data_IF_556703342301
#
_entry.id   IF_556703342301
#
_cell.length_a   1.000
_cell.length_b   1.000
_cell.length_c   1.000
_cell.angle_alpha   90.00
_cell.angle_beta   90.00
_cell.angle_gamma   90.00
#
_symmetry.space_group_name_H-M   'P 1'
#
loop_
_entity.id
_entity.type
_entity.pdbx_description
1 polymer ?
#
# COMPACT_ATOMS: atom_id res chain seq x y z
N UNK A 1 20.53 -7.75 -0.66
CA UNK A 1 21.80 -8.13 -1.12
C UNK A 1 23.03 -7.66 -0.23
N UNK A 2 23.03 -6.29 -0.02
CA UNK A 2 24.19 -5.92 0.50
C UNK A 2 24.66 -6.21 1.90
N UNK A 3 23.28 -6.44 2.63
CA UNK A 3 23.41 -6.59 3.99
C UNK A 3 23.95 -8.63 4.05
N UNK A 4 23.55 -9.12 3.09
CA UNK A 4 24.51 -10.36 3.03
C UNK A 4 25.89 -10.68 2.88
N UNK A 5 26.35 -9.70 1.84
CA UNK A 5 27.63 -9.03 1.62
C UNK A 5 28.72 -8.29 2.94
N UNK A 6 27.67 -8.01 3.74
CA UNK A 6 28.65 -7.45 5.33
C UNK A 6 28.34 -8.62 6.49
N UNK A 7 27.94 -10.13 5.79
CA UNK A 7 28.29 -10.60 6.92
C UNK A 7 26.66 -10.74 8.02
N UNK A 8 25.95 -9.90 8.06
CA UNK A 8 25.07 -9.90 8.54
C UNK A 8 23.66 -10.91 8.81
N UNK A 9 23.31 -11.47 10.12
CA UNK A 9 22.52 -12.43 9.91
C UNK A 9 21.35 -11.98 9.58
N UNK A 10 20.53 -12.73 8.48
CA UNK A 10 19.43 -12.85 7.81
C UNK A 10 18.17 -12.72 8.57
N UNK A 11 17.20 -11.82 8.58
CA UNK A 11 15.84 -12.26 9.18
C UNK A 11 14.98 -13.06 8.47
N UNK A 12 13.56 -12.85 9.28
CA UNK A 12 12.69 -13.23 7.78
C UNK A 12 12.79 -13.62 6.53
N UNK A 13 12.23 -14.69 6.28
CA UNK A 13 12.59 -14.86 4.16
C UNK A 13 14.05 -14.44 3.73
N UNK A 14 14.85 -13.98 4.38
CA UNK A 14 16.52 -13.55 3.51
C UNK A 14 16.07 -12.26 3.57
N UNK A 15 15.31 -11.44 4.26
CA UNK A 15 15.62 -10.03 4.17
C UNK A 15 16.58 -9.03 5.17
N UNK A 16 17.24 -8.37 5.14
CA UNK A 16 18.23 -7.68 6.33
C UNK A 16 17.26 -7.32 7.31
N UNK A 17 17.76 -7.51 8.61
CA UNK A 17 17.54 -7.45 9.99
C UNK A 17 17.29 -5.86 10.08
N UNK A 18 17.66 -5.14 9.33
CA UNK A 18 17.43 -3.22 9.44
C UNK A 18 16.26 -3.22 8.42
N UNK A 19 15.43 -3.94 7.63
CA UNK A 19 14.63 -3.72 6.69
C UNK A 19 13.70 -2.55 7.58
N UNK A 20 12.72 -2.63 8.29
CA UNK A 20 11.93 -1.57 8.89
C UNK A 20 12.36 0.10 9.37
N UNK A 21 13.67 -0.05 9.87
CA UNK A 21 14.71 1.39 10.49
C UNK A 21 14.85 1.85 8.90
N UNK A 22 15.30 1.09 8.45
CA UNK A 22 16.03 1.76 6.88
C UNK A 22 14.92 2.11 5.80
N UNK A 23 13.89 1.57 5.81
CA UNK A 23 12.53 1.89 5.46
C UNK A 23 12.18 3.12 5.54
N UNK A 24 11.73 3.22 7.34
CA UNK A 24 11.28 3.74 8.26
C UNK A 24 11.79 5.57 7.86
N UNK A 25 13.05 5.12 8.18
CA UNK A 25 14.30 6.37 7.85
C UNK A 25 13.91 6.93 5.99
N UNK A 26 13.61 6.26 5.36
CA UNK A 26 13.31 7.19 3.90
C UNK A 26 11.81 7.36 4.28
N UNK A 27 10.67 6.92 4.44
CA UNK A 27 9.42 6.86 4.39
C UNK A 27 9.23 8.58 5.10
N UNK A 28 10.00 8.39 6.73
CA UNK A 28 9.61 9.43 7.11
C UNK A 28 9.85 10.98 7.06
N UNK A 29 11.11 11.29 5.90
CA UNK A 29 11.43 12.10 5.34
C UNK A 29 10.29 12.53 3.74
N UNK A 30 9.46 11.77 3.94
CA UNK A 30 8.14 11.90 2.31
C UNK A 30 7.36 12.47 3.52
N UNK A 31 7.28 13.56 3.90
CA UNK A 31 5.63 14.46 4.64
C UNK A 31 5.60 15.61 3.99
N UNK A 32 4.54 16.26 4.85
CA UNK A 32 4.05 17.54 4.76
C UNK A 32 4.24 18.05 6.01
N UNK A 33 4.86 19.34 5.77
CA UNK A 33 5.58 19.99 7.15
C UNK A 33 4.98 21.66 6.79
N UNK A 34 5.20 22.52 7.40
CA UNK A 34 4.70 23.81 8.07
C UNK A 34 4.96 24.67 6.62
N UNK A 35 6.29 24.34 6.17
CA UNK A 35 6.84 24.94 4.98
C UNK A 35 6.51 24.55 3.37
N UNK A 36 5.88 22.99 3.33
CA UNK A 36 5.35 22.93 1.99
C UNK A 36 5.01 21.09 2.18
N UNK A 37 4.59 20.52 1.11
CA UNK A 37 4.48 19.26 1.20
C UNK A 37 4.87 18.08 0.09
N UNK A 38 5.45 17.39 0.17
CA UNK A 38 5.69 16.59 -0.37
C UNK A 38 4.79 14.90 -1.13
N UNK A 39 4.10 14.73 -1.88
CA UNK A 39 2.86 14.03 -2.10
C UNK A 39 4.03 12.63 -3.17
N UNK A 40 4.14 11.48 -2.37
CA UNK A 40 4.95 10.74 -3.24
C UNK A 40 3.96 9.67 -3.50
N UNK A 41 4.01 9.26 -5.03
CA UNK A 41 3.69 7.65 -5.79
C UNK A 41 4.62 7.15 -5.79
N UNK A 42 4.13 5.95 -4.67
CA UNK A 42 5.59 4.88 -4.83
C UNK A 42 5.24 3.88 -5.22
N UNK A 43 6.53 3.07 -6.34
CA UNK A 43 5.77 1.68 -7.10
C UNK A 43 6.17 0.55 -6.11
N UNK A 44 5.06 -0.16 -5.48
CA UNK A 44 6.00 -1.55 -4.40
C UNK A 44 5.20 -2.89 -5.28
N UNK A 45 6.81 -3.20 -6.13
CA UNK A 45 6.60 -4.55 -6.00
C UNK A 45 6.16 -6.03 -5.11
N UNK A 46 5.51 -6.37 -5.17
CA UNK A 46 5.07 -7.30 -4.33
C UNK A 46 5.47 -8.90 -5.08
N UNK A 47 6.61 -9.91 -3.75
CA UNK A 47 7.06 -10.71 -4.64
C UNK A 47 5.81 -12.16 -4.47
N UNK A 48 5.44 -12.75 -5.83
CA UNK A 48 4.90 -13.89 -6.17
C UNK A 48 3.23 -13.69 -5.02
N UNK A 49 3.25 -12.21 -5.82
CA UNK A 49 1.34 -11.98 -5.02
C UNK A 49 1.33 -12.00 -3.92
N UNK A 50 2.40 -12.28 -3.03
CA UNK A 50 2.33 -12.39 -1.58
C UNK A 50 2.61 -11.05 -0.49
N UNK A 51 1.04 -10.83 -0.36
CA UNK A 51 1.21 -9.56 0.78
C UNK A 51 1.49 -9.64 1.74
N UNK A 52 2.09 -10.85 2.23
CA UNK A 52 2.23 -11.08 4.08
C UNK A 52 3.96 -10.88 3.93
N UNK A 53 4.66 -10.79 2.64
CA UNK A 53 6.02 -10.80 2.52
C UNK A 53 6.72 -9.68 3.58
N UNK A 54 7.45 -9.55 4.12
CA UNK A 54 7.97 -8.93 4.98
C UNK A 54 8.05 -7.18 4.59
N UNK A 55 8.88 -7.03 3.14
CA UNK A 55 8.72 -6.13 2.46
C UNK A 55 7.35 -5.11 2.01
N UNK A 56 6.94 -5.59 1.43
CA UNK A 56 5.76 -5.01 1.61
C UNK A 56 4.88 -4.54 2.80
N UNK A 57 4.76 -5.28 3.69
CA UNK A 57 4.32 -5.80 4.72
C UNK A 57 4.36 -4.29 5.88
N UNK A 58 6.29 -4.06 5.81
CA UNK A 58 6.30 -2.88 6.22
C UNK A 58 6.37 -1.40 5.37
N UNK A 59 6.36 -1.64 4.20
CA UNK A 59 6.23 -0.87 3.48
C UNK A 59 4.54 -0.13 3.61
N UNK A 60 3.85 -1.39 3.59
CA UNK A 60 2.50 0.04 3.56
C UNK A 60 1.91 0.14 5.41
N UNK A 61 2.37 -0.21 6.21
CA UNK A 61 2.78 0.89 7.50
C UNK A 61 2.80 2.29 7.14
N UNK A 62 3.76 2.57 6.76
CA UNK A 62 4.25 4.13 5.83
C UNK A 62 3.25 4.46 5.18
N UNK A 63 2.08 3.84 4.29
CA UNK A 63 1.41 4.80 3.44
C UNK A 63 0.36 5.07 4.19
N UNK A 64 -0.42 6.28 3.17
CA UNK A 64 -1.52 7.18 3.86
C UNK A 64 -2.61 6.34 3.09
N UNK A 65 -2.79 5.78 1.80
CA UNK A 65 -2.59 5.28 1.01
C UNK A 65 -2.73 4.13 0.37
N UNK A 66 -3.00 2.98 -0.03
CA UNK A 66 -2.56 1.47 -1.33
C UNK A 66 -3.56 1.18 -2.28
N UNK A 67 -2.77 1.81 -3.53
CA UNK A 67 -4.23 1.20 -4.62
C UNK A 67 -3.42 0.11 -4.88
N UNK A 68 -3.69 -1.12 -5.05
CA UNK A 68 -3.72 -2.47 -5.09
C UNK A 68 -4.11 -3.27 -6.65
N UNK A 69 -2.89 -2.87 -7.61
CA UNK A 69 -3.58 -3.67 -8.84
C UNK A 69 -3.38 -4.78 -8.98
N UNK A 70 -4.63 -5.71 -9.25
CA UNK A 70 -4.88 -6.68 -9.72
C UNK A 70 -4.91 -8.16 -10.89
N UNK A 71 -4.23 -8.91 -11.36
CA UNK A 71 -4.34 -9.39 -12.46
C UNK A 71 -5.45 -9.96 -13.03
N UNK A 72 -6.36 -10.35 -12.34
CA UNK A 72 -7.88 -10.87 -12.58
C UNK A 72 -8.26 -9.78 -13.11
N UNK A 73 -8.84 -8.63 -12.37
CA UNK A 73 -9.26 -7.50 -13.35
C UNK A 73 -8.63 -6.81 -14.53
N UNK A 74 -7.40 -6.65 -15.07
CA UNK A 74 -6.77 -6.63 -16.00
C UNK A 74 -7.15 -7.78 -17.10
N UNK A 75 -6.87 -8.91 -16.89
CA UNK A 75 -7.43 -10.32 -17.40
C UNK A 75 -9.11 -9.73 -18.03
N UNK A 76 -9.91 -9.08 -17.45
CA UNK A 76 -11.01 -8.73 -17.56
C UNK A 76 -11.20 -7.73 -18.87
N UNK A 77 -10.43 -7.27 -19.09
CA UNK A 77 -9.86 -5.66 -19.66
C UNK A 77 -9.81 -4.22 -19.08
N UNK A 78 -10.20 -4.43 -18.24
CA UNK A 78 -10.72 -3.45 -17.62
C UNK A 78 -9.79 -2.67 -16.74
N UNK A 79 -9.24 -1.32 -17.27
CA UNK A 79 -7.81 0.04 -17.02
C UNK A 79 -8.24 0.99 -16.48
N UNK A 80 -7.75 1.62 -15.84
CA UNK A 80 -6.74 1.25 -14.75
C UNK A 80 -7.41 -0.22 -13.99
N UNK A 81 -6.19 -1.17 -13.97
CA UNK A 81 -6.67 -2.43 -12.90
C UNK A 81 -6.49 -2.70 -11.23
N UNK A 82 -7.43 -1.74 -10.95
CA UNK A 82 -7.32 -1.34 -9.32
C UNK A 82 -8.39 -2.42 -8.81
N UNK A 83 -7.85 -2.89 -8.00
CA UNK A 83 -8.88 -3.51 -7.31
C UNK A 83 -9.58 -2.70 -5.90
N UNK A 84 -10.95 -2.59 -5.76
CA UNK A 84 -11.54 -1.63 -5.31
C UNK A 84 -11.83 -2.01 -3.78
N UNK A 85 -11.18 -3.25 -3.85
CA UNK A 85 -11.73 -4.20 -1.80
C UNK A 85 -10.72 -4.22 -1.82
N UNK A 86 -9.58 -4.11 -2.41
CA UNK A 86 -8.27 -4.34 -1.66
C UNK A 86 -7.48 -3.07 -1.52
N UNK A 87 -7.79 -1.99 -2.20
CA UNK A 87 -7.39 -0.63 -2.03
C UNK A 87 -8.05 0.02 -0.99
N UNK A 88 -6.89 0.88 -0.48
CA UNK A 88 -7.61 1.71 1.13
C UNK A 88 -6.91 2.47 0.97
N UNK A 89 -7.42 3.88 1.72
CA UNK A 89 -7.19 4.86 2.18
C UNK A 89 -7.06 5.54 3.62
N UNK A 90 -6.59 6.47 3.84
CA UNK A 90 -7.00 6.82 5.40
C UNK A 90 -8.17 8.44 5.17
N UNK A 91 -7.94 8.79 4.36
CA UNK A 91 -9.04 9.43 3.74
C UNK A 91 -10.03 9.31 3.76
N UNK A 92 -9.86 8.09 3.33
CA UNK A 92 -11.52 7.10 3.18
C UNK A 92 -12.35 7.83 4.46
N UNK A 93 -12.92 8.65 5.31
CA UNK A 93 -13.32 9.29 6.50
C UNK A 93 -14.28 10.24 6.15
N UNK A 94 -15.37 10.16 6.74
CA UNK A 94 -16.58 11.34 6.42
C UNK A 94 -16.04 12.77 7.38
N UNK A 95 -15.55 12.83 7.47
CA UNK A 95 -14.28 13.99 8.70
C UNK A 95 -13.76 14.46 7.56
N UNK A 96 -13.29 13.85 6.84
CA UNK A 96 -12.03 14.63 6.21
C UNK A 96 -12.54 14.87 4.76
N UNK A 97 -13.81 13.82 4.01
CA UNK A 97 -14.27 13.89 2.66
C UNK A 97 -15.86 14.53 2.55
N UNK A 98 -16.41 14.48 3.55
CA UNK A 98 -17.67 14.74 3.89
C UNK A 98 -18.28 13.02 3.81
N UNK A 99 -19.62 13.23 4.31
CA UNK A 99 -20.71 12.23 4.80
C UNK A 99 -21.06 11.57 2.82
N UNK A 100 -21.70 12.69 2.30
CA UNK A 100 -21.62 12.07 0.86
C UNK A 100 -21.12 11.01 0.25
N UNK A 101 -19.80 11.51 -0.32
CA UNK A 101 -18.26 10.90 -0.62
C UNK A 101 -18.17 9.76 0.13
N UNK A 102 -18.08 9.36 1.44
CA UNK A 102 -18.02 8.46 2.14
C UNK A 102 -19.40 7.28 2.04
N UNK A 103 -20.19 7.86 2.24
CA UNK A 103 -21.55 6.81 1.08
C UNK A 103 -21.18 6.35 0.27
N UNK A 104 -21.25 6.95 -0.42
CA UNK A 104 -21.24 6.52 -2.18
C UNK A 104 -20.00 5.56 -2.43
N UNK A 105 -19.26 5.69 -1.87
CA UNK A 105 -17.54 5.36 -1.73
C UNK A 105 -18.06 3.85 -1.42
N UNK A 106 -18.56 3.94 0.31
CA UNK A 106 -18.77 2.56 1.14
C UNK A 106 -19.97 1.85 0.40
N UNK A 107 -21.08 2.40 -0.26
CA UNK A 107 -22.30 1.67 -0.91
C UNK A 107 -21.95 1.10 -2.46
N UNK A 108 -20.63 1.54 -3.08
CA UNK A 108 -19.75 1.60 -4.28
C UNK A 108 -19.19 -0.12 -3.56
N UNK A 109 -18.37 -0.30 -2.46
CA UNK A 109 -17.49 -1.21 -2.38
C UNK A 109 -18.42 -2.27 -1.67
N UNK A 110 -19.78 -2.28 -0.87
CA UNK A 110 -20.22 -3.03 -0.74
C UNK A 110 -21.00 -3.85 -1.95
N UNK A 111 -21.82 -3.02 -2.65
CA UNK A 111 -22.15 -4.16 -3.83
C UNK A 111 -21.31 -4.68 -4.97
N UNK A 112 -19.87 -4.09 -4.74
CA UNK A 112 -19.01 -5.11 -5.50
C UNK A 112 -18.29 -6.15 -4.26
N UNK A 113 -18.40 -6.11 -3.04
CA UNK A 113 -18.58 -7.19 -1.96
C UNK A 113 -19.14 -8.05 -2.42
N UNK A 114 -20.36 -7.87 -2.27
CA UNK A 114 -21.80 -8.66 -2.59
C UNK A 114 -21.98 -9.23 -4.24
N UNK A 115 -21.34 -8.42 -4.98
CA UNK A 115 -21.01 -9.08 -6.64
C UNK A 115 -19.90 -10.18 -6.48
N UNK A 116 -18.73 -10.31 -5.74
CA UNK A 116 -17.70 -10.81 -5.77
C UNK A 116 -18.08 -12.61 -5.05
N UNK A 117 -19.09 -12.43 -3.63
CA UNK A 117 -19.09 -13.34 -2.65
C UNK A 117 -20.65 -14.17 -3.17
#
# INVERSE_FOLDING_TARGET
EVSALLGRIPSAVGYQPTLATDMGGLQERITSTAKGSITSVQAVYVPADDLTDPAPATTFAHLDATTVLSRAIAELGIYPAVDPLDSTSRMLDPRVIGNVHYEVARSTQKLLQDYKG
#
